data_IF_391008219071
#
_entry.id   IF_391008219071
#
_cell.length_a   1.000
_cell.length_b   1.000
_cell.length_c   1.000
_cell.angle_alpha   90.00
_cell.angle_beta   90.00
_cell.angle_gamma   90.00
#
_symmetry.space_group_name_H-M   'P 1'
#
loop_
_entity.id
_entity.type
_entity.pdbx_description
1 polymer ?
#
# COMPACT_ATOMS: atom_id res chain seq x y z
N UNK A 1 21.40 7.87 20.26
CA UNK A 1 20.90 9.20 19.08
C UNK A 1 19.99 9.88 19.63
N UNK A 2 20.20 11.32 19.17
CA UNK A 2 19.32 12.66 19.58
C UNK A 2 18.10 12.08 18.96
N UNK A 3 17.44 11.98 19.45
CA UNK A 3 15.77 12.61 19.14
C UNK A 3 15.39 14.11 18.33
N UNK A 4 15.10 13.71 17.25
CA UNK A 4 14.67 15.03 16.71
C UNK A 4 12.78 15.23 16.63
N UNK A 5 12.55 16.22 17.84
CA UNK A 5 11.30 16.55 17.64
C UNK A 5 10.64 17.56 17.02
N UNK A 6 9.92 17.70 16.38
CA UNK A 6 9.22 18.41 15.46
C UNK A 6 8.68 19.38 15.93
N UNK A 7 9.15 21.19 16.37
CA UNK A 7 8.35 21.42 16.66
C UNK A 7 7.00 21.71 16.57
N UNK A 8 6.32 21.12 15.61
CA UNK A 8 5.01 21.49 15.38
C UNK A 8 4.35 20.08 15.18
N UNK A 9 3.36 19.18 16.37
CA UNK A 9 2.80 17.68 16.20
C UNK A 9 1.82 17.90 15.15
N UNK A 10 1.19 18.78 14.77
CA UNK A 10 0.33 18.89 13.29
C UNK A 10 0.76 17.91 12.29
N UNK A 11 1.61 17.46 12.38
CA UNK A 11 2.07 17.32 10.76
C UNK A 11 2.03 15.19 10.82
N UNK A 12 1.52 15.74 9.21
CA UNK A 12 1.12 14.04 9.05
C UNK A 12 2.31 13.38 8.18
N UNK A 13 2.83 12.25 8.07
CA UNK A 13 3.97 11.78 7.78
C UNK A 13 2.83 10.43 6.68
N UNK A 14 3.25 10.69 5.54
CA UNK A 14 2.99 9.53 4.69
C UNK A 14 4.60 8.92 4.01
N UNK A 15 4.35 7.44 3.85
CA UNK A 15 5.03 6.76 3.68
C UNK A 15 4.71 5.75 2.44
N UNK A 16 5.52 5.49 1.79
CA UNK A 16 5.61 3.82 0.83
C UNK A 16 6.39 3.42 0.66
N UNK A 17 6.25 2.40 -0.13
CA UNK A 17 7.35 1.18 -1.02
C UNK A 17 7.69 0.18 0.22
N UNK A 18 8.08 -0.61 -0.49
CA UNK A 18 8.81 -1.96 0.57
C UNK A 18 10.32 -1.87 0.65
N UNK A 19 10.70 -2.39 1.70
CA UNK A 19 11.75 -2.59 2.38
C UNK A 19 13.41 -2.91 1.24
N UNK A 20 13.00 -3.48 -0.22
CA UNK A 20 13.81 -3.45 -1.29
C UNK A 20 15.47 -4.05 -0.60
N UNK A 21 16.67 -3.18 -0.74
CA UNK A 21 17.75 -3.59 -0.29
C UNK A 21 17.67 -3.51 0.82
N UNK A 22 17.08 -2.86 1.58
CA UNK A 22 16.84 -3.05 3.21
C UNK A 22 15.84 -4.11 3.65
N UNK A 23 15.89 -5.07 2.89
CA UNK A 23 14.88 -6.35 3.64
C UNK A 23 15.56 -7.05 4.93
N UNK A 24 16.96 -6.90 5.39
CA UNK A 24 17.15 -7.74 6.30
C UNK A 24 16.77 -6.83 7.15
N UNK A 25 16.37 -5.22 7.45
CA UNK A 25 16.48 -4.48 8.54
C UNK A 25 14.82 -4.22 8.57
N UNK A 26 13.41 -5.45 7.97
CA UNK A 26 12.37 -5.06 7.85
C UNK A 26 12.30 -5.35 9.01
N UNK A 27 11.14 -4.52 9.51
CA UNK A 27 10.19 -3.91 10.39
C UNK A 27 8.68 -3.75 10.26
N UNK A 28 7.98 -4.65 10.90
CA UNK A 28 6.42 -4.63 10.89
C UNK A 28 6.10 -2.71 10.80
N UNK A 29 4.47 -2.97 10.07
CA UNK A 29 4.28 -1.38 9.84
C UNK A 29 3.68 -0.66 11.03
N UNK A 30 3.62 -1.57 11.77
CA UNK A 30 2.99 -1.05 13.29
C UNK A 30 4.43 -0.34 14.05
N UNK A 31 5.22 -1.25 13.95
CA UNK A 31 6.52 -1.12 15.13
C UNK A 31 7.05 0.03 14.11
N UNK A 32 7.22 -0.10 12.74
CA UNK A 32 7.99 1.50 11.75
C UNK A 32 7.13 2.35 12.23
N UNK A 33 5.56 2.79 12.54
CA UNK A 33 5.07 3.72 12.94
C UNK A 33 4.97 4.18 14.14
N UNK A 34 5.22 3.50 15.05
CA UNK A 34 5.35 3.63 16.56
C UNK A 34 6.85 4.37 16.44
N UNK A 35 7.71 4.05 16.08
CA UNK A 35 9.17 4.61 16.09
C UNK A 35 9.09 5.77 15.46
N UNK A 36 8.86 5.92 14.66
CA UNK A 36 8.33 7.41 13.90
C UNK A 36 7.83 8.15 14.72
N UNK A 37 6.36 8.08 14.84
CA UNK A 37 5.72 8.90 15.94
C UNK A 37 6.77 9.56 17.44
N UNK A 38 7.00 8.07 17.91
CA UNK A 38 8.26 8.71 18.82
C UNK A 38 9.60 9.34 18.57
N UNK A 39 9.94 8.69 17.83
CA UNK A 39 11.20 10.21 17.33
C UNK A 39 10.93 11.05 16.75
N UNK A 40 10.07 11.53 15.96
CA UNK A 40 9.76 12.99 15.18
C UNK A 40 8.18 13.55 16.26
N UNK A 41 8.08 12.89 16.91
CA UNK A 41 6.78 13.74 17.71
C UNK A 41 5.71 13.51 17.13
N UNK A 42 5.62 12.91 15.40
CA UNK A 42 4.33 13.03 14.96
C UNK A 42 2.96 12.22 15.20
N UNK A 43 1.70 12.66 15.54
CA UNK A 43 0.56 12.36 15.80
C UNK A 43 -0.22 10.98 14.85
N UNK A 44 0.13 11.59 13.40
CA UNK A 44 -0.24 10.86 12.62
C UNK A 44 0.73 10.03 11.80
N UNK A 45 0.68 8.74 10.98
CA UNK A 45 1.45 8.38 10.08
C UNK A 45 1.11 7.32 9.66
N UNK A 46 0.90 7.49 8.10
CA UNK A 46 -0.04 6.28 7.13
C UNK A 46 1.24 6.06 6.04
N UNK A 47 0.69 4.86 6.07
CA UNK A 47 1.31 4.17 4.75
C UNK A 47 -0.06 4.23 3.33
N UNK A 48 1.05 4.23 1.99
CA UNK A 48 0.13 4.19 0.69
C UNK A 48 0.73 2.76 0.20
N UNK A 49 -0.36 2.67 -0.92
CA UNK A 49 -0.01 1.52 -2.12
C UNK A 49 0.05 2.23 -3.26
N UNK A 50 1.27 2.10 -4.27
CA UNK A 50 0.53 2.85 -5.25
C UNK A 50 1.93 2.61 -6.39
N UNK A 51 2.01 2.81 -7.39
CA UNK A 51 2.85 2.50 -8.21
C UNK A 51 3.20 3.29 -9.58
N UNK A 52 4.15 4.03 -10.04
CA UNK A 52 4.59 4.62 -11.28
C UNK A 52 3.80 4.01 -12.94
N UNK A 53 3.04 2.68 -12.79
CA UNK A 53 2.74 2.27 -13.88
C UNK A 53 1.59 2.46 -13.79
N UNK A 54 0.73 3.05 -12.72
CA UNK A 54 -0.21 3.67 -12.77
C UNK A 54 -0.27 4.97 -11.84
N UNK A 55 0.50 5.64 -12.41
CA UNK A 55 -0.29 6.93 -11.90
C UNK A 55 -1.39 7.91 -11.56
N UNK A 56 -1.14 8.12 -10.20
CA UNK A 56 -2.38 9.25 -9.69
C UNK A 56 -3.27 8.05 -8.89
N UNK A 57 -3.62 7.01 -8.89
CA UNK A 57 -3.74 5.76 -8.46
C UNK A 57 -2.84 5.47 -7.04
N UNK A 58 -3.59 5.87 -6.08
CA UNK A 58 -3.10 5.93 -4.20
C UNK A 58 -3.87 5.39 -3.68
N UNK A 59 -3.08 4.35 -2.77
CA UNK A 59 -4.51 3.57 -2.08
C UNK A 59 -3.90 4.04 -0.55
N UNK A 60 -4.24 4.84 0.46
CA UNK A 60 -3.79 5.61 1.39
C UNK A 60 -4.48 4.54 2.28
N UNK A 61 -3.54 4.15 3.19
CA UNK A 61 -3.82 3.16 4.97
C UNK A 61 -5.30 4.20 5.44
N UNK A 62 -5.97 3.42 6.69
CA UNK A 62 -6.64 4.01 7.46
C UNK A 62 -5.85 3.65 8.66
N UNK A 63 -6.88 4.58 9.50
CA UNK A 63 -6.24 3.97 11.10
C UNK A 63 -6.30 2.52 11.98
N UNK A 64 -6.98 1.38 10.80
CA UNK A 64 -7.03 0.10 11.37
C UNK A 64 -6.07 -0.65 10.70
N UNK A 65 -5.02 0.06 9.79
CA UNK A 65 -3.77 -0.87 9.18
C UNK A 65 -4.50 -1.13 7.69
N UNK A 66 -5.50 -0.74 7.00
CA UNK A 66 -5.87 -1.36 5.69
C UNK A 66 -5.95 -0.19 4.47
N UNK A 67 -5.36 -0.70 3.57
CA UNK A 67 -5.63 0.23 2.29
C UNK A 67 -7.04 0.22 2.05
N UNK A 68 -7.44 1.42 1.33
CA UNK A 68 -8.95 1.65 0.89
C UNK A 68 -8.68 2.43 -0.56
N UNK A 69 -9.62 1.14 -1.29
CA UNK A 69 -10.00 2.07 -3.14
C UNK A 69 -10.13 3.40 -2.46
N UNK A 70 -10.17 3.80 -3.83
CA UNK A 70 -10.69 5.52 -4.33
C UNK A 70 -12.15 5.29 -4.70
N UNK A 71 -12.67 6.45 -5.02
CA UNK A 71 -13.87 6.11 -5.85
C UNK A 71 -13.56 6.55 -7.72
N UNK A 72 -12.41 6.77 -7.56
CA UNK A 72 -11.38 6.39 -9.31
C UNK A 72 -10.57 5.26 -9.61
N UNK A 73 -10.47 4.21 -8.32
CA UNK A 73 -9.40 3.46 -8.47
C UNK A 73 -10.11 2.16 -8.02
N UNK A 74 -10.12 0.62 -7.83
CA UNK A 74 -10.38 -0.66 -7.04
C UNK A 74 -9.50 -1.66 -7.41
N UNK A 75 -9.45 -2.97 -6.84
CA UNK A 75 -8.50 -3.68 -7.13
C UNK A 75 -9.44 -4.83 -6.97
N UNK A 76 -8.87 -6.04 -7.47
CA UNK A 76 -9.07 -7.32 -7.76
C UNK A 76 -7.87 -7.92 -7.38
N UNK A 77 -8.60 -9.30 -6.33
CA UNK A 77 -7.67 -10.06 -6.15
C UNK A 77 -7.70 -11.50 -7.10
N UNK A 78 -6.70 -12.34 -7.66
CA UNK A 78 -6.73 -13.07 -8.61
C UNK A 78 -5.61 -14.32 -8.05
N UNK A 79 -5.98 -15.84 -8.66
CA UNK A 79 -5.01 -16.94 -8.27
C UNK A 79 -4.33 -16.97 -8.99
N UNK A 80 -3.82 -18.20 -9.23
CA UNK A 80 -2.73 -18.69 -9.91
C UNK A 80 -2.96 -18.86 -12.10
N UNK A 81 -4.35 -19.15 -11.73
CA UNK A 81 -5.51 -19.51 -12.66
C UNK A 81 -5.87 -17.79 -13.22
N UNK A 82 -5.90 -16.85 -12.82
CA UNK A 82 -5.90 -15.46 -13.07
C UNK A 82 -7.82 -15.32 -12.75
N UNK A 83 -8.10 -16.41 -12.17
CA UNK A 83 -9.50 -16.32 -12.03
C UNK A 83 -9.65 -15.91 -10.56
N UNK A 84 -10.61 -14.79 -10.22
CA UNK A 84 -11.64 -13.75 -9.37
C UNK A 84 -11.43 -14.59 -7.54
N UNK A 85 -10.45 -14.67 -6.84
CA UNK A 85 -10.30 -14.71 -5.61
C UNK A 85 -11.44 -14.40 -4.62
N UNK A 86 -12.21 -14.87 -3.87
CA UNK A 86 -13.23 -14.49 -2.70
C UNK A 86 -12.49 -13.79 -1.59
N UNK A 87 -13.60 -12.62 -0.79
CA UNK A 87 -13.13 -11.86 -0.11
C UNK A 87 -12.24 -13.29 1.25
N UNK A 88 -11.30 -12.05 1.56
CA UNK A 88 -10.22 -13.44 2.73
C UNK A 88 -9.16 -14.25 1.86
N UNK A 89 -9.70 -14.17 0.45
CA UNK A 89 -8.56 -15.23 -0.65
C UNK A 89 -7.22 -14.53 -0.92
N UNK A 90 -6.03 -15.27 -0.72
CA UNK A 90 -4.99 -14.00 -1.19
C UNK A 90 -4.92 -14.94 -2.34
N UNK A 91 -4.06 -13.52 -3.08
CA UNK A 91 -3.86 -13.89 -4.53
C UNK A 91 -3.03 -12.84 -5.28
N UNK A 92 -2.35 -12.93 -6.42
CA UNK A 92 -2.32 -11.14 -7.26
C UNK A 92 -3.10 -10.08 -6.94
N UNK A 93 -2.58 -9.11 -6.82
CA UNK A 93 -3.54 -7.52 -6.94
C UNK A 93 -3.82 -7.12 -8.54
N UNK A 94 -4.37 -7.06 -8.67
CA UNK A 94 -4.83 -6.56 -9.95
C UNK A 94 -5.21 -5.12 -9.77
N UNK A 95 -4.95 -4.22 -9.90
CA UNK A 95 -5.25 -2.81 -10.12
C UNK A 95 -6.46 -2.11 -11.20
N UNK A 96 -7.17 -1.56 -11.11
CA UNK A 96 -7.72 -0.61 -12.16
C UNK A 96 -7.55 0.66 -11.45
N UNK A 97 -7.93 1.79 -12.34
CA UNK A 97 -8.03 3.33 -12.10
C UNK A 97 -8.48 3.86 -13.41
N UNK A 98 -9.69 4.61 -13.40
CA UNK A 98 -9.97 5.81 -14.75
C UNK A 98 -9.14 7.17 -14.40
N UNK A 99 -7.74 7.14 -13.83
CA UNK A 99 -7.15 7.89 -14.04
C UNK A 99 -6.01 7.92 -15.15
N UNK A 100 -5.54 6.92 -15.71
CA UNK A 100 -4.97 6.86 -16.65
C UNK A 100 -5.53 7.29 -18.23
N UNK A 101 -5.27 8.26 -18.97
CA UNK A 101 -5.84 8.78 -20.47
C UNK A 101 -4.77 8.60 -21.78
N UNK A 102 -3.72 8.58 -21.08
CA UNK A 102 -2.56 8.78 -22.12
C UNK A 102 -1.99 7.67 -22.49
N UNK A 103 -1.93 6.73 -21.50
CA UNK A 103 -1.37 5.33 -21.63
C UNK A 103 -2.44 4.07 -21.56
N UNK A 104 -2.40 3.12 -21.54
CA UNK A 104 -3.42 1.38 -20.95
C UNK A 104 -2.67 1.29 -19.80
N UNK A 105 -2.97 2.28 -18.52
CA UNK A 105 -2.52 2.14 -17.16
C UNK A 105 -3.94 1.93 -16.96
N UNK A 106 -5.42 1.50 -17.19
CA UNK A 106 -6.48 1.15 -16.41
C UNK A 106 -6.74 0.14 -15.53
N UNK A 107 -5.75 -1.04 -16.09
CA UNK A 107 -6.04 -2.17 -15.56
C UNK A 107 -4.81 -2.63 -15.26
N UNK A 108 -3.67 -2.90 -14.34
CA UNK A 108 -2.42 -3.77 -14.37
C UNK A 108 -2.31 -4.84 -13.20
N UNK A 109 -1.89 -5.96 -13.80
CA UNK A 109 -1.59 -6.96 -12.95
C UNK A 109 -0.31 -6.64 -12.08
N UNK A 110 -0.10 -6.99 -10.90
CA UNK A 110 1.01 -6.57 -10.71
C UNK A 110 1.80 -8.07 -10.01
N UNK A 111 3.19 -7.90 -9.63
CA UNK A 111 3.56 -9.01 -8.81
C UNK A 111 3.36 -8.77 -7.20
N UNK A 112 2.68 -7.51 -6.67
CA UNK A 112 1.93 -8.05 -4.98
C UNK A 112 1.43 -8.59 -4.73
N UNK A 113 1.17 -9.41 -3.49
CA UNK A 113 0.24 -10.39 -3.22
C UNK A 113 -0.65 -9.74 -2.24
N UNK A 114 -1.98 -9.69 -2.21
CA UNK A 114 -3.05 -9.23 -1.37
C UNK A 114 -4.45 -9.77 -0.95
N UNK A 115 -5.03 -9.26 -0.15
CA UNK A 115 -6.22 -9.72 0.50
C UNK A 115 -7.07 -8.85 0.52
N UNK A 116 -8.35 -9.02 -0.33
CA UNK A 116 -9.66 -7.92 0.16
C UNK A 116 -10.01 -7.89 1.53
N UNK A 117 -10.29 -7.59 2.26
CA UNK A 117 -10.75 -7.72 3.84
C UNK A 117 -12.72 -8.03 3.71
N UNK A 118 -12.91 -7.06 2.84
CA UNK A 118 -14.02 -6.69 2.74
C UNK A 118 -14.80 -5.12 1.59
N UNK A 119 -16.16 -5.17 2.16
CA UNK A 119 -15.98 -3.96 1.70
C UNK A 119 -17.59 -3.27 2.57
N UNK A 120 -17.43 -1.89 1.83
CA UNK A 120 -18.04 -1.36 3.34
C UNK A 120 -18.45 -1.01 4.91
N UNK A 121 -17.72 -2.13 5.39
CA UNK A 121 -17.52 -3.15 6.83
C UNK A 121 -16.09 -2.86 6.96
N UNK A 122 -15.52 -1.97 6.72
CA UNK A 122 -13.92 -1.05 7.83
C UNK A 122 -14.32 -0.54 9.16
N UNK A 123 -14.00 -1.13 10.04
CA UNK A 123 -14.13 -0.49 11.20
C UNK A 123 -13.52 1.11 11.39
N UNK A 124 -12.77 1.88 10.66
CA UNK A 124 -12.33 3.10 10.45
C UNK A 124 -13.92 3.99 9.57
N UNK A 125 -14.84 3.00 9.04
CA UNK A 125 -16.32 3.78 8.76
C UNK A 125 -15.85 4.43 7.66
N UNK A 126 -15.12 4.29 7.07
CA UNK A 126 -15.02 4.39 5.31
C UNK A 126 -15.26 3.01 4.49
N UNK A 127 -15.94 3.56 3.86
CA UNK A 127 -16.98 2.52 2.56
C UNK A 127 -16.15 2.62 1.28
N UNK A 128 -16.18 2.03 0.41
CA UNK A 128 -15.46 0.90 0.15
C UNK A 128 -14.91 -0.62 -0.24
N UNK A 129 -13.73 -0.98 -0.94
CA UNK A 129 -13.25 -2.26 -0.48
C UNK A 129 -11.73 -1.73 0.11
N UNK A 130 -11.41 -2.62 1.24
CA UNK A 130 -10.78 -2.21 1.59
C UNK A 130 -9.33 -3.71 1.90
N UNK A 131 -7.99 -3.79 1.61
CA UNK A 131 -7.11 -4.33 1.77
C UNK A 131 -6.30 -4.50 2.36
N UNK A 132 -5.26 -5.56 2.25
CA UNK A 132 -3.61 -5.21 2.97
C UNK A 132 -2.85 -5.82 1.45
N UNK A 133 -2.02 -5.46 1.73
CA UNK A 133 -0.12 -5.81 0.67
C UNK A 133 0.40 -6.73 1.70
N UNK A 134 0.63 -7.97 1.22
CA UNK A 134 1.23 -9.41 2.17
C UNK A 134 2.70 -9.24 1.88
N UNK A 135 3.19 -9.03 0.36
CA UNK A 135 4.15 -8.82 -0.29
C UNK A 135 4.34 -9.28 -1.65
N UNK A 136 5.67 -9.33 -1.98
CA UNK A 136 5.52 -9.62 -3.51
C UNK A 136 6.08 -11.72 -3.91
N UNK A 137 5.44 -11.92 -5.36
CA UNK A 137 5.69 -13.37 -5.24
C UNK A 137 7.09 -13.26 -5.05
N UNK A 138 7.66 -14.42 -4.59
CA UNK A 138 9.01 -14.91 -4.24
C UNK A 138 9.26 -15.37 -5.95
N UNK A 139 10.86 -14.79 -5.72
CA UNK A 139 11.94 -14.46 -7.33
C UNK A 139 11.17 -13.16 -8.39
N UNK A 140 10.58 -12.56 -7.84
CA UNK A 140 10.34 -11.45 -8.77
C UNK A 140 10.99 -10.34 -8.47
N UNK A 141 11.59 -10.07 -9.56
CA UNK A 141 12.57 -8.78 -9.07
C UNK A 141 12.83 -7.64 -8.63
N UNK A 142 13.48 -7.78 -7.41
CA UNK A 142 13.63 -6.39 -6.26
C UNK A 142 14.09 -5.47 -7.47
N UNK A 143 13.16 -4.70 -8.02
CA UNK A 143 13.91 -3.62 -8.85
C UNK A 143 13.48 -2.15 -7.66
N UNK A 144 14.17 -1.09 -7.79
CA UNK A 144 13.74 0.56 -7.38
C UNK A 144 13.79 1.19 -8.68
N UNK A 145 12.73 2.20 -8.10
CA UNK A 145 12.84 3.37 -9.19
C UNK A 145 14.16 4.62 -9.17
N UNK A 146 14.98 3.77 -8.42
CA UNK A 146 16.69 4.12 -8.53
C UNK A 146 17.65 3.48 -9.35
N UNK A 147 17.22 1.77 -9.40
CA UNK A 147 18.06 0.70 -9.65
C UNK A 147 18.30 1.01 -11.59
N UNK A 148 18.47 2.17 -12.17
CA UNK A 148 18.75 2.29 -13.06
C UNK A 148 20.39 2.13 -13.34
N UNK A 149 20.30 0.91 -14.07
CA UNK A 149 22.08 0.87 -14.49
C UNK A 149 22.85 1.58 -15.66
#
# INVERSE_FOLDING_TARGET
RKKIKLKDNRGIMIHGGGWKKMYKLKVSNTKFKNEVKQHLGLKKVHNYYGMMEQTGSVFLECEKGYFHCSLFSDILIRNSNLDLCNTKEAGLIQTLSLLPVSYPGQSILTEDIGIIHGIDNCKCGKLGKYFSVLGRVPDSELRGCSDVN
#
